data_IF_891225682147
#
_entry.id   IF_891225682147
#
_cell.length_a   1.000
_cell.length_b   1.000
_cell.length_c   1.000
_cell.angle_alpha   90.00
_cell.angle_beta   90.00
_cell.angle_gamma   90.00
#
_symmetry.space_group_name_H-M   'P 1'
#
loop_
_entity.id
_entity.type
_entity.pdbx_description
1 polymer ?
#
# COMPACT_ATOMS: atom_id res chain seq x y z
N UNK A 1 -17.86 -17.27 14.99
CA UNK A 1 -16.66 -17.79 14.32
C UNK A 1 -15.51 -16.49 14.27
N UNK A 2 -14.55 -16.67 14.37
CA UNK A 2 -13.58 -14.98 13.88
C UNK A 2 -12.85 -15.39 13.21
N UNK A 3 -12.96 -14.70 12.22
CA UNK A 3 -11.97 -15.35 10.84
C UNK A 3 -10.69 -14.78 11.18
N UNK A 4 -9.79 -15.18 10.21
CA UNK A 4 -7.72 -14.95 10.44
C UNK A 4 -8.03 -14.65 9.03
N UNK A 5 -6.46 -14.64 9.03
CA UNK A 5 -5.84 -14.07 7.63
C UNK A 5 -5.89 -15.07 6.72
N UNK A 6 -5.93 -16.19 7.04
CA UNK A 6 -6.16 -17.80 6.35
C UNK A 6 -7.49 -17.90 5.89
N UNK A 7 -8.52 -17.30 6.29
CA UNK A 7 -9.63 -17.10 5.42
C UNK A 7 -9.85 -16.18 4.49
N UNK A 8 -9.04 -15.34 4.04
CA UNK A 8 -8.88 -14.62 3.05
C UNK A 8 -7.83 -14.77 1.83
N UNK A 9 -6.98 -16.20 1.89
CA UNK A 9 -6.21 -16.60 1.10
C UNK A 9 -6.65 -16.44 -0.49
N UNK A 10 -6.28 -15.86 -1.32
CA UNK A 10 -6.80 -15.87 -2.57
C UNK A 10 -8.42 -15.52 -3.21
N UNK A 11 -9.03 -15.13 -2.38
CA UNK A 11 -10.13 -14.16 -2.17
C UNK A 11 -10.68 -13.70 -3.05
N UNK A 12 -9.96 -12.49 -3.61
CA UNK A 12 -10.08 -11.95 -4.85
C UNK A 12 -8.75 -11.91 -5.92
N UNK A 13 -8.62 -13.16 -5.60
CA UNK A 13 -7.49 -13.57 -6.96
C UNK A 13 -7.71 -13.04 -8.49
N UNK A 14 -7.12 -12.16 -8.65
CA UNK A 14 -6.63 -11.28 -10.47
C UNK A 14 -7.69 -10.15 -10.05
N UNK A 15 -8.34 -9.73 -9.07
CA UNK A 15 -9.21 -8.53 -8.97
C UNK A 15 -7.97 -7.47 -8.85
N UNK A 16 -8.71 -6.34 -9.09
CA UNK A 16 -8.52 -4.76 -9.10
C UNK A 16 -8.73 -4.36 -7.69
N UNK A 17 -8.21 -4.33 -6.73
CA UNK A 17 -8.62 -3.55 -5.17
C UNK A 17 -8.44 -1.88 -5.24
N UNK A 18 -9.38 -0.79 -4.69
CA UNK A 18 -9.51 0.48 -4.90
C UNK A 18 -8.75 0.81 -3.42
N UNK A 19 -7.96 1.47 -3.18
CA UNK A 19 -6.88 1.87 -2.08
C UNK A 19 -7.44 2.95 -1.44
N UNK A 20 -8.37 3.14 -0.56
CA UNK A 20 -8.22 5.06 -0.33
C UNK A 20 -7.80 5.20 0.98
N UNK A 21 -7.12 6.45 1.18
CA UNK A 21 -6.37 7.45 1.71
C UNK A 21 -6.65 8.81 1.74
N UNK A 22 -6.46 9.22 2.68
CA UNK A 22 -7.05 10.89 3.26
C UNK A 22 -6.21 12.11 2.20
N UNK A 23 -5.76 11.66 1.35
CA UNK A 23 -4.96 12.77 0.65
C UNK A 23 -5.79 13.67 -0.16
N UNK A 24 -5.36 14.62 -0.86
CA UNK A 24 -5.95 15.62 -1.38
C UNK A 24 -7.23 15.38 -2.58
N UNK A 25 -6.36 13.88 -3.73
CA UNK A 25 -7.43 13.30 -4.68
C UNK A 25 -8.29 13.06 -4.32
N UNK A 26 -8.39 12.26 -3.05
CA UNK A 26 -10.03 11.68 -2.32
C UNK A 26 -11.26 12.78 -2.69
N UNK A 27 -11.01 14.22 -2.52
CA UNK A 27 -11.48 15.55 -2.32
C UNK A 27 -12.42 15.51 -3.60
N UNK A 28 -11.89 15.15 -5.58
CA UNK A 28 -11.89 15.23 -6.37
C UNK A 28 -12.22 14.13 -7.39
N UNK A 29 -12.15 12.91 -6.51
CA UNK A 29 -12.39 11.26 -6.94
C UNK A 29 -13.60 11.50 -7.15
N UNK A 30 -14.35 10.43 -8.51
CA UNK A 30 -15.77 10.09 -8.64
C UNK A 30 -15.70 8.64 -8.45
N UNK A 31 -16.47 8.93 -7.29
CA UNK A 31 -16.93 7.22 -6.64
C UNK A 31 -17.49 6.27 -7.36
N UNK A 32 -18.00 6.93 -8.56
CA UNK A 32 -19.24 5.69 -9.63
C UNK A 32 -17.79 5.39 -10.76
N UNK A 33 -16.39 5.97 -10.66
CA UNK A 33 -15.46 5.28 -11.48
C UNK A 33 -15.04 3.94 -10.90
N UNK A 34 -14.96 3.84 -9.62
CA UNK A 34 -14.18 2.77 -8.53
C UNK A 34 -14.97 1.25 -9.01
N UNK A 35 -14.19 0.27 -8.41
CA UNK A 35 -14.88 -0.93 -9.26
C UNK A 35 -15.06 -1.50 -7.71
N UNK A 36 -15.73 -2.59 -7.56
CA UNK A 36 -16.78 -2.88 -6.40
C UNK A 36 -15.78 -3.26 -5.36
N UNK A 37 -14.64 -3.91 -5.32
CA UNK A 37 -13.47 -4.09 -3.90
C UNK A 37 -12.98 -2.71 -3.65
N UNK A 38 -13.72 -1.76 -2.63
CA UNK A 38 -13.34 -1.05 -2.26
C UNK A 38 -12.81 -1.07 -0.95
N UNK A 39 -11.49 -0.66 -0.24
CA UNK A 39 -10.81 -0.78 0.76
C UNK A 39 -10.53 0.78 1.65
N UNK A 40 -10.30 1.18 2.94
CA UNK A 40 -9.98 2.16 3.24
C UNK A 40 -9.30 1.89 4.32
N UNK A 41 -8.21 3.25 4.04
CA UNK A 41 -7.08 3.31 5.32
C UNK A 41 -7.97 3.98 6.34
N UNK A 42 -7.47 3.87 7.46
CA UNK A 42 -7.63 4.72 8.89
C UNK A 42 -9.58 5.63 8.53
N UNK A 43 -9.67 7.09 8.91
CA UNK A 43 -10.31 7.40 8.90
C UNK A 43 -11.13 7.84 7.58
N UNK A 44 -10.51 7.15 6.27
CA UNK A 44 -11.01 7.85 5.36
C UNK A 44 -12.58 6.75 4.80
N UNK A 45 -12.86 5.75 5.31
CA UNK A 45 -13.74 4.65 5.56
C UNK A 45 -15.21 6.02 5.66
N UNK A 46 -15.45 6.82 6.11
CA UNK A 46 -16.00 7.77 6.45
C UNK A 46 -16.65 8.94 5.18
N UNK A 47 -15.39 8.55 4.70
CA UNK A 47 -15.98 9.71 2.96
C UNK A 47 -16.08 8.53 1.59
N UNK A 48 -16.22 7.31 1.79
CA UNK A 48 -15.94 6.51 0.52
C UNK A 48 -17.11 5.57 0.72
N UNK A 49 -18.26 5.23 -0.46
CA UNK A 49 -19.14 4.66 0.03
C UNK A 49 -18.81 3.59 -0.08
N UNK A 50 -19.30 2.12 0.43
CA UNK A 50 -19.53 0.59 -0.28
C UNK A 50 -18.12 0.47 0.28
N UNK A 51 -17.15 0.87 1.50
CA UNK A 51 -16.18 0.21 1.73
C UNK A 51 -16.29 -1.07 2.64
N UNK A 52 -15.58 -2.25 2.11
CA UNK A 52 -15.71 -3.93 2.21
C UNK A 52 -14.59 -3.93 3.68
N UNK A 53 -13.29 -3.31 2.96
CA UNK A 53 -12.32 -3.77 3.88
C UNK A 53 -12.00 -2.59 4.75
N UNK A 54 -11.44 -2.63 5.50
CA UNK A 54 -10.60 -1.61 6.52
C UNK A 54 -9.34 -2.01 7.40
N UNK A 55 -8.14 -1.19 6.56
CA UNK A 55 -7.02 -1.26 7.49
C UNK A 55 -6.54 0.05 9.06
N UNK A 56 -6.14 -0.26 9.83
CA UNK A 56 -5.87 0.91 10.85
C UNK A 56 -4.71 0.20 11.19
N UNK A 57 -3.64 1.05 12.02
CA UNK A 57 -2.44 0.50 13.11
C UNK A 57 -2.03 1.36 13.94
N UNK A 58 -3.15 2.23 14.08
CA UNK A 58 -2.66 3.55 15.16
C UNK A 58 -4.40 3.67 15.75
N UNK A 59 -4.61 3.77 17.18
CA UNK A 59 -5.65 3.55 17.97
C UNK A 59 -6.38 5.19 18.10
N UNK A 60 -6.35 6.08 16.84
CA UNK A 60 -6.36 7.62 16.44
C UNK A 60 -7.85 7.90 17.09
N UNK A 61 -8.96 7.04 16.97
CA UNK A 61 -10.47 7.21 17.41
C UNK A 61 -10.88 6.13 17.56
N UNK A 62 -12.15 6.33 18.88
CA UNK A 62 -13.41 5.10 18.70
C UNK A 62 -13.76 4.78 17.71
N UNK A 63 -13.51 3.86 17.10
CA UNK A 63 -13.62 2.40 15.95
C UNK A 63 -15.56 2.50 15.95
N UNK A 64 -15.86 2.56 16.94
CA UNK A 64 -17.71 2.46 16.63
C UNK A 64 -17.89 3.68 16.17
N UNK A 65 -18.05 4.71 16.16
CA UNK A 65 -18.05 6.00 15.55
C UNK A 65 -17.83 6.14 14.12
N UNK A 66 -16.50 4.74 13.24
CA UNK A 66 -16.44 4.55 12.10
C UNK A 66 -16.77 3.64 11.34
N UNK A 67 -16.87 2.32 11.98
CA UNK A 67 -17.08 1.06 11.28
C UNK A 67 -18.64 0.85 11.41
N UNK A 68 -19.06 0.12 10.75
CA UNK A 68 -20.62 -0.62 10.85
C UNK A 68 -19.97 -2.42 10.54
N UNK A 69 -21.58 -2.73 10.58
CA UNK A 69 -21.43 -4.62 10.46
C UNK A 69 -21.02 -4.87 9.19
N UNK A 70 -20.86 -3.90 8.26
CA UNK A 70 -20.94 -4.65 6.58
C UNK A 70 -19.31 -4.11 6.37
N UNK A 71 -18.43 -3.55 7.45
CA UNK A 71 -16.96 -3.54 7.18
C UNK A 71 -16.12 -4.93 7.79
N UNK A 72 -14.90 -5.07 6.94
CA UNK A 72 -13.87 -6.69 7.91
C UNK A 72 -12.78 -5.26 8.29
N UNK A 73 -12.05 -5.38 9.21
CA UNK A 73 -10.97 -4.70 10.11
C UNK A 73 -10.19 -5.02 10.36
N UNK A 74 -8.70 -5.17 9.59
CA UNK A 74 -7.75 -5.71 9.82
C UNK A 74 -6.89 -5.05 10.73
N UNK A 75 -6.22 -5.40 11.91
CA UNK A 75 -5.38 -4.83 12.74
C UNK A 75 -4.34 -5.80 13.30
N UNK A 76 -3.03 -4.84 13.52
CA UNK A 76 -2.04 -5.32 14.32
C UNK A 76 -2.60 -5.59 15.82
N UNK A 77 -2.15 -6.89 16.53
CA UNK A 77 -3.41 -7.50 17.58
C UNK A 77 -2.66 -6.45 18.94
N UNK A 78 -1.50 -5.57 18.60
CA UNK A 78 -1.16 -4.48 19.79
C UNK A 78 -2.01 -3.63 19.80
N UNK A 79 -2.71 -3.47 18.88
CA UNK A 79 -3.47 -2.24 18.86
C UNK A 79 -4.70 -1.90 19.54
N UNK A 80 -5.18 -3.32 20.29
CA UNK A 80 -6.26 -3.62 20.62
C UNK A 80 -5.73 -3.47 22.48
N UNK A 81 -4.96 -3.20 22.97
CA UNK A 81 -4.69 -2.94 24.19
C UNK A 81 -4.77 -1.17 24.06
N UNK A 82 -3.96 -0.87 23.23
CA UNK A 82 -3.62 0.89 22.91
C UNK A 82 -4.80 1.70 23.33
N UNK A 83 -6.10 1.07 22.59
CA UNK A 83 -7.31 1.96 22.31
C UNK A 83 -8.59 1.91 23.43
N UNK A 84 -8.32 0.81 24.54
CA UNK A 84 -9.50 0.22 25.21
C UNK A 84 -10.53 -1.03 24.26
N UNK A 85 -9.98 -1.33 23.23
CA UNK A 85 -10.29 -2.16 22.59
C UNK A 85 -10.38 -3.58 23.24
N UNK A 86 -10.09 -4.00 24.63
CA UNK A 86 -10.50 -5.39 25.33
C UNK A 86 -12.02 -5.56 25.53
N UNK A 87 -13.15 -4.61 25.05
CA UNK A 87 -14.28 -4.72 24.85
C UNK A 87 -14.95 -4.59 23.93
N UNK A 88 -15.68 -5.80 23.78
CA UNK A 88 -16.61 -6.42 22.65
C UNK A 88 -17.28 -5.25 21.77
N UNK A 89 -17.88 -4.45 22.45
CA UNK A 89 -18.91 -3.36 22.20
C UNK A 89 -17.92 -1.69 21.83
N UNK A 90 -16.70 -1.92 21.59
CA UNK A 90 -15.60 -0.48 21.00
C UNK A 90 -15.29 -0.64 19.48
N UNK A 91 -16.52 -1.98 18.82
CA UNK A 91 -15.69 -2.36 17.30
C UNK A 91 -17.18 -3.04 17.15
N UNK A 92 -18.00 -2.04 16.11
CA UNK A 92 -19.42 -2.77 15.77
C UNK A 92 -19.21 -3.93 13.96
N UNK A 93 -18.00 -3.62 13.81
CA UNK A 93 -17.72 -4.49 12.48
C UNK A 93 -16.74 -6.04 13.12
N UNK A 94 -16.42 -6.90 11.78
CA UNK A 94 -15.54 -7.81 11.81
C UNK A 94 -14.13 -7.59 12.01
N UNK A 95 -13.46 -7.94 13.06
CA UNK A 95 -12.16 -7.99 13.11
C UNK A 95 -11.22 -8.74 12.98
N UNK A 96 -10.48 -8.71 12.02
CA UNK A 96 -8.74 -9.85 11.82
C UNK A 96 -7.64 -9.28 12.42
N UNK A 97 -7.42 -10.28 13.53
CA UNK A 97 -6.19 -9.94 13.97
C UNK A 97 -5.17 -10.38 13.64
N UNK A 98 -3.94 -10.04 13.49
CA UNK A 98 -2.98 -10.63 13.03
C UNK A 98 -1.55 -10.06 14.16
N UNK A 99 -0.57 -11.05 14.01
CA UNK A 99 0.65 -10.72 14.72
C UNK A 99 1.66 -9.46 13.81
N UNK A 100 2.56 -9.01 14.71
CA UNK A 100 2.83 -7.56 13.65
C UNK A 100 4.91 -7.95 14.43
N UNK A 101 5.03 -8.35 12.94
CA UNK A 101 6.99 -8.32 13.18
C UNK A 101 7.61 -7.11 12.42
N UNK A 102 8.31 -6.35 13.56
CA UNK A 102 9.32 -5.41 13.05
C UNK A 102 10.05 -5.62 11.59
N UNK A 103 10.73 -7.01 11.24
CA UNK A 103 11.14 -7.30 10.39
C UNK A 103 10.95 -6.58 8.70
N UNK A 104 11.50 -6.15 8.08
CA UNK A 104 11.11 -4.92 7.10
C UNK A 104 10.92 -5.61 5.34
N UNK A 105 11.66 -6.75 5.49
CA UNK A 105 11.80 -7.91 4.42
C UNK A 105 11.26 -8.34 3.81
N UNK A 106 10.27 -7.54 2.61
CA UNK A 106 9.08 -8.61 2.17
C UNK A 106 8.90 -9.18 0.72
N UNK A 107 10.17 -8.40 0.20
CA UNK A 107 10.49 -9.99 -0.79
C UNK A 107 11.05 -10.90 -0.98
N UNK A 108 10.65 -12.08 -1.94
CA UNK A 108 10.31 -13.10 -1.69
C UNK A 108 9.74 -14.14 -0.77
N UNK A 109 9.40 -13.52 0.19
CA UNK A 109 8.03 -13.80 0.42
C UNK A 109 6.53 -14.32 0.31
N UNK A 110 6.72 -15.67 0.32
CA UNK A 110 5.33 -16.82 -0.15
C UNK A 110 3.78 -16.36 1.16
N UNK A 111 3.00 -16.73 0.77
CA UNK A 111 1.47 -16.42 1.63
C UNK A 111 1.86 -17.01 2.60
N UNK A 112 2.29 -18.59 2.26
CA UNK A 112 2.72 -19.29 3.53
C UNK A 112 3.60 -18.75 4.58
N UNK A 113 4.64 -17.75 4.09
CA UNK A 113 5.42 -17.08 5.16
C UNK A 113 5.09 -16.25 5.83
N UNK A 114 3.68 -15.19 5.57
CA UNK A 114 3.13 -14.54 5.52
C UNK A 114 2.37 -14.69 6.66
N UNK A 115 1.86 -15.60 6.57
CA UNK A 115 0.52 -16.49 6.94
C UNK A 115 1.07 -16.78 8.54
N UNK A 116 2.33 -17.60 8.97
CA UNK A 116 3.20 -18.06 9.80
C UNK A 116 3.73 -17.43 10.60
N UNK A 117 4.42 -16.59 10.21
CA UNK A 117 5.33 -15.44 10.41
C UNK A 117 4.65 -14.10 11.45
N UNK A 118 3.24 -13.80 10.58
CA UNK A 118 2.51 -12.27 10.97
C UNK A 118 3.32 -11.65 9.66
N UNK A 119 2.39 -10.19 9.85
CA UNK A 119 2.83 -8.99 8.93
C UNK A 119 3.75 -8.17 9.50
N UNK A 120 4.84 -7.62 8.34
CA UNK A 120 5.83 -6.66 8.71
C UNK A 120 5.06 -5.31 8.68
N UNK A 121 5.46 -4.30 9.69
CA UNK A 121 4.75 -3.26 9.58
C UNK A 121 5.08 -2.18 9.47
N UNK A 122 6.83 -2.23 9.38
CA UNK A 122 7.56 -0.91 9.44
C UNK A 122 7.48 0.30 8.13
N UNK A 123 6.15 -0.21 7.29
CA UNK A 123 5.69 0.40 6.33
C UNK A 123 3.91 1.24 6.94
N UNK A 124 3.67 0.92 7.74
CA UNK A 124 2.44 1.52 8.21
C UNK A 124 0.96 1.04 8.18
N UNK A 125 0.47 1.78 8.66
CA UNK A 125 -0.93 1.28 8.01
C UNK A 125 -0.83 0.79 6.31
N UNK A 126 -0.39 1.46 5.64
CA UNK A 126 -0.27 1.37 4.26
C UNK A 126 0.02 0.13 3.64
N UNK A 127 1.15 -0.11 4.43
CA UNK A 127 2.57 -1.14 3.95
C UNK A 127 1.80 -2.67 4.88
N UNK A 128 0.64 -2.66 5.56
CA UNK A 128 0.21 -3.37 6.01
C UNK A 128 -1.21 -3.98 5.09
N UNK A 129 -1.74 -2.96 4.98
CA UNK A 129 -2.79 -3.23 3.74
C UNK A 129 -2.28 -3.68 2.39
N UNK A 130 -0.73 -3.27 1.64
CA UNK A 130 -0.73 -4.16 0.73
C UNK A 130 0.00 -5.21 0.74
N UNK A 131 0.20 -6.20 1.80
CA UNK A 131 0.50 -7.28 2.51
C UNK A 131 -0.77 -7.97 2.73
N UNK A 132 -1.69 -7.57 3.34
CA UNK A 132 -3.11 -8.33 3.45
C UNK A 132 -3.82 -8.55 1.44
N UNK A 133 -3.43 -7.47 1.12
CA UNK A 133 -4.15 -7.64 -0.42
C UNK A 133 -3.79 -8.50 -1.07
N UNK A 134 -2.43 -8.53 -0.89
CA UNK A 134 -1.31 -9.70 -1.39
C UNK A 134 -1.77 -11.34 -1.05
N UNK A 135 -2.23 -11.62 0.21
CA UNK A 135 -3.02 -12.33 0.88
C UNK A 135 -4.37 -12.80 0.04
N UNK A 136 -5.29 -11.74 0.05
CA UNK A 136 -5.94 -12.08 -0.77
C UNK A 136 -5.91 -12.16 -2.10
N UNK A 137 -4.72 -12.45 -2.87
CA UNK A 137 -4.37 -12.50 -4.38
C UNK A 137 -5.12 -11.30 -5.39
N UNK A 138 -4.93 -9.96 -4.67
CA UNK A 138 -5.19 -9.18 -5.65
C UNK A 138 -3.71 -8.80 -6.54
N UNK A 139 -4.56 -8.44 -7.67
CA UNK A 139 -3.61 -8.36 -8.81
C UNK A 139 -3.06 -7.02 -8.99
N UNK A 140 -3.98 -5.97 -8.78
CA UNK A 140 -3.71 -4.87 -8.83
C UNK A 140 -4.38 -3.73 -7.79
N UNK A 141 -3.73 -2.69 -6.98
CA UNK A 141 -4.74 -1.62 -6.52
C UNK A 141 -4.79 -0.37 -7.39
N UNK A 142 -5.45 0.24 -7.23
CA UNK A 142 -5.84 1.62 -7.67
C UNK A 142 -6.11 2.17 -5.80
N UNK A 143 -4.86 3.50 -6.18
CA UNK A 143 -4.86 4.64 -4.94
C UNK A 143 -5.32 5.91 -4.98
N UNK A 144 -6.13 6.33 -4.21
CA UNK A 144 -7.10 7.49 -4.14
C UNK A 144 -6.76 8.10 -2.71
N UNK A 145 -6.41 9.24 -2.76
CA UNK A 145 -5.86 9.84 -1.05
C UNK A 145 -4.27 9.55 -0.80
N UNK A 146 -3.50 8.90 -1.13
CA UNK A 146 -2.38 8.46 -1.30
C UNK A 146 -1.59 8.76 -2.18
N UNK A 147 -1.47 10.46 -2.01
CA UNK A 147 -0.50 11.68 -2.98
C UNK A 147 0.50 12.14 -2.66
N UNK A 148 1.18 11.53 -1.32
CA UNK A 148 2.29 11.73 -1.37
C UNK A 148 2.84 13.41 -0.96
N UNK A 149 1.53 13.89 -0.94
CA UNK A 149 1.49 15.66 -1.12
C UNK A 149 0.90 15.59 0.40
N UNK A 150 1.58 16.94 1.57
CA UNK A 150 1.59 17.06 2.95
C UNK A 150 0.02 17.60 3.28
N UNK A 151 -1.19 17.24 2.89
CA UNK A 151 -2.26 17.79 2.84
C UNK A 151 -3.27 16.30 3.50
N UNK A 152 -4.40 16.62 3.96
CA UNK A 152 -5.76 15.88 4.17
C UNK A 152 -6.36 16.64 2.92
N UNK A 153 -7.61 15.43 2.14
CA UNK A 153 -8.86 15.92 2.03
C UNK A 153 -9.37 17.26 2.38
N UNK A 154 -9.83 18.17 2.09
CA UNK A 154 -10.24 19.22 2.88
C UNK A 154 -11.93 18.90 3.37
N UNK A 155 -12.02 17.61 3.34
CA UNK A 155 -12.97 17.10 4.06
C UNK A 155 -12.96 17.01 5.72
N UNK A 156 -12.15 17.06 6.63
CA UNK A 156 -11.89 16.86 7.32
C UNK A 156 -10.95 17.87 8.41
N UNK A 157 -11.52 18.89 9.08
CA UNK A 157 -10.82 19.96 9.76
C UNK A 157 -10.47 19.47 11.12
N UNK A 158 -10.47 18.31 11.79
CA UNK A 158 -9.77 17.73 12.78
C UNK A 158 -8.92 16.85 13.23
N UNK A 159 -8.65 16.36 11.46
CA UNK A 159 -7.12 15.76 11.91
C UNK A 159 -5.77 16.67 11.12
N UNK A 160 -5.69 17.69 12.01
CA UNK A 160 -4.19 18.36 11.25
C UNK A 160 -3.27 17.56 10.93
N UNK A 161 -2.70 17.43 9.74
CA UNK A 161 -1.36 16.76 9.43
C UNK A 161 -0.27 16.85 10.11
N UNK A 162 0.06 15.84 10.75
CA UNK A 162 1.38 15.81 11.84
C UNK A 162 2.63 16.43 11.33
N UNK A 163 2.68 17.08 11.47
CA UNK A 163 4.27 17.75 11.37
C UNK A 163 5.31 17.35 11.37
N UNK A 164 5.13 15.67 11.59
CA UNK A 164 5.98 14.90 12.15
C UNK A 164 6.21 13.81 10.55
N UNK A 165 4.63 13.93 9.89
CA UNK A 165 4.33 12.98 8.76
C UNK A 165 5.05 13.36 7.56
N UNK A 166 5.84 12.77 6.86
CA UNK A 166 6.32 12.64 5.60
C UNK A 166 5.67 11.98 4.69
N UNK A 167 4.65 12.78 4.27
CA UNK A 167 3.98 11.61 3.27
C UNK A 167 4.36 11.02 1.90
N UNK A 168 4.89 12.06 1.60
CA UNK A 168 6.02 11.23 0.41
C UNK A 168 6.85 9.94 0.68
N UNK A 169 7.37 10.10 1.81
CA UNK A 169 7.76 8.86 2.31
C UNK A 169 6.97 7.49 2.51
N UNK A 170 5.55 8.01 3.29
CA UNK A 170 4.54 7.26 3.09
C UNK A 170 4.64 6.37 1.91
N UNK A 171 4.40 6.94 0.97
CA UNK A 171 4.05 6.78 -0.18
C UNK A 171 5.26 5.89 -1.03
N UNK A 172 6.24 6.50 -0.84
CA UNK A 172 7.66 5.50 -1.30
C UNK A 172 7.75 4.64 -0.99
N UNK A 173 7.54 4.17 0.84
CA UNK A 173 7.54 2.88 1.38
C UNK A 173 6.20 1.92 1.05
N UNK A 174 5.20 2.11 1.18
CA UNK A 174 4.22 1.95 0.03
C UNK A 174 4.25 1.27 -1.55
N UNK A 175 4.69 1.91 -2.02
CA UNK A 175 4.86 1.40 -3.44
C UNK A 175 6.43 0.22 -3.56
N UNK A 176 7.39 0.64 -2.31
CA UNK A 176 8.75 -0.48 -2.60
C UNK A 176 8.34 -2.14 -2.18
N UNK A 177 6.74 -2.13 -1.08
CA UNK A 177 6.32 -3.07 -0.90
C UNK A 177 5.27 -3.75 -1.58
N UNK A 178 4.70 -2.40 -2.61
CA UNK A 178 4.15 -3.31 -3.93
C UNK A 178 5.01 -3.78 -4.98
N UNK A 179 6.21 -3.45 -5.13
CA UNK A 179 6.75 -4.16 -6.00
C UNK A 179 7.25 -5.33 -5.29
N UNK A 180 7.83 -5.18 -3.90
CA UNK A 180 8.50 -6.92 -3.47
C UNK A 180 7.48 -7.75 -2.95
N UNK A 181 6.51 -7.68 -3.74
CA UNK A 181 5.07 -8.36 -3.46
C UNK A 181 4.66 -9.02 -4.99
N UNK A 182 4.96 -8.15 -5.98
CA UNK A 182 4.49 -8.16 -7.07
C UNK A 182 2.90 -7.83 -7.47
N UNK A 183 2.64 -7.21 -6.49
CA UNK A 183 1.16 -6.08 -7.06
C UNK A 183 1.06 -4.79 -7.84
N UNK A 184 0.68 -4.86 -8.69
CA UNK A 184 0.35 -3.52 -9.84
C UNK A 184 -0.34 -2.69 -8.85
N UNK A 185 0.45 -1.68 -8.87
CA UNK A 185 -0.07 -0.17 -8.22
C UNK A 185 -0.40 0.87 -9.35
N UNK A 186 -1.37 1.61 -9.51
CA UNK A 186 -1.62 3.16 -10.14
C UNK A 186 -2.37 3.79 -8.87
N UNK A 187 -1.93 5.23 -9.53
CA UNK A 187 -2.43 6.17 -8.58
C UNK A 187 -2.94 7.42 -9.63
N UNK A 188 -4.63 7.45 -9.11
CA UNK A 188 -5.32 8.30 -9.69
C UNK A 188 -5.34 9.66 -10.29
N UNK A 189 -4.86 10.80 -9.94
CA UNK A 189 -3.97 11.80 -10.24
C UNK A 189 -2.45 12.16 -10.50
N UNK A 190 -1.59 10.80 -10.63
CA UNK A 190 -0.78 10.67 -10.99
C UNK A 190 -0.66 10.60 -12.84
N UNK A 191 -0.17 11.59 -13.60
CA UNK A 191 0.26 11.92 -14.79
C UNK A 191 1.28 9.94 -15.39
N UNK A 192 0.60 9.38 -16.45
CA UNK A 192 1.18 8.29 -16.40
C UNK A 192 2.66 9.06 -17.13
N UNK A 193 3.50 9.04 -15.98
CA UNK A 193 5.18 9.47 -16.68
C UNK A 193 6.43 8.29 -16.00
N UNK A 194 6.73 7.45 -17.07
CA UNK A 194 7.73 6.77 -17.06
C UNK A 194 8.52 8.17 -15.47
N UNK A 195 8.40 7.05 -14.83
CA UNK A 195 9.31 8.06 -13.40
C UNK A 195 10.84 8.11 -14.06
N UNK A 196 11.32 9.58 -14.21
CA UNK A 196 12.59 9.87 -14.46
C UNK A 196 13.38 10.48 -13.23
N UNK A 197 14.16 10.37 -12.85
CA UNK A 197 15.42 11.01 -11.61
C UNK A 197 16.40 11.66 -12.96
N UNK A 198 16.80 12.77 -12.83
CA UNK A 198 17.82 13.49 -13.28
C UNK A 198 17.94 13.25 -14.64
N UNK A 199 17.00 13.09 -15.64
CA UNK A 199 17.36 12.54 -16.76
C UNK A 199 17.18 11.18 -17.15
N UNK A 200 17.14 10.18 -16.09
CA UNK A 200 17.12 9.00 -16.13
C UNK A 200 15.98 7.99 -16.30
N UNK A 201 15.40 6.57 -16.89
CA UNK A 201 14.23 6.32 -16.20
C UNK A 201 14.56 5.35 -15.23
N UNK A 202 13.75 4.92 -14.32
CA UNK A 202 13.72 3.57 -13.54
C UNK A 202 12.83 2.86 -13.70
N UNK A 203 13.76 1.39 -13.54
CA UNK A 203 13.03 0.29 -14.40
C UNK A 203 13.07 -0.69 -13.25
N UNK A 204 12.01 -1.76 -13.34
CA UNK A 204 12.12 -3.31 -12.40
C UNK A 204 12.56 -4.15 -13.56
N UNK A 205 14.10 -4.88 -13.04
CA UNK A 205 14.56 -5.88 -13.71
C UNK A 205 13.85 -7.09 -13.49
N UNK A 206 13.54 -7.80 -14.62
CA UNK A 206 13.00 -9.15 -14.54
C UNK A 206 13.50 -10.54 -15.32
N UNK A 207 14.91 -9.94 -15.35
CA UNK A 207 15.53 -10.82 -15.88
C UNK A 207 17.28 -10.68 -15.40
N UNK A 208 17.69 -11.11 -14.68
CA UNK A 208 19.12 -10.90 -15.24
C UNK A 208 20.22 -10.62 -15.75
N UNK A 209 20.61 -9.09 -15.89
CA UNK A 209 21.28 -8.09 -16.64
C UNK A 209 22.54 -7.36 -16.21
N UNK A 210 22.99 -7.05 -16.79
CA UNK A 210 24.32 -5.95 -17.16
C UNK A 210 23.35 -4.50 -16.96
N UNK A 211 23.10 -3.81 -16.14
CA UNK A 211 22.66 -2.35 -16.29
C UNK A 211 23.13 -1.19 -15.30
N UNK A 212 23.34 -0.51 -16.20
CA UNK A 212 24.04 1.10 -15.38
C UNK A 212 25.30 0.65 -14.81
N UNK A 213 25.88 -0.50 -15.81
CA UNK A 213 27.61 -0.65 -15.48
C UNK A 213 27.66 -1.43 -14.44
N UNK A 214 26.95 -1.93 -13.91
CA UNK A 214 26.54 -3.08 -12.63
C UNK A 214 25.92 -4.64 -13.24
N UNK A 215 26.03 -5.61 -12.61
CA UNK A 215 25.43 -6.84 -12.57
C UNK A 215 23.88 -6.66 -11.46
N UNK A 216 22.72 -6.65 -12.22
CA UNK A 216 21.56 -6.88 -11.69
C UNK A 216 20.83 -8.11 -11.23
N UNK A 217 19.82 -8.21 -10.72
CA UNK A 217 18.94 -9.46 -10.56
C UNK A 217 17.96 -9.07 -10.91
N UNK A 218 16.97 -9.98 -11.33
CA UNK A 218 15.26 -10.26 -11.02
C UNK A 218 14.80 -9.32 -9.54
N UNK A 219 14.21 -7.90 -10.03
CA UNK A 219 13.60 -7.96 -8.75
C UNK A 219 14.40 -6.35 -8.76
N UNK A 220 15.55 -6.00 -9.24
CA UNK A 220 15.91 -4.92 -8.76
C UNK A 220 15.50 -3.58 -9.50
N UNK A 221 15.81 -2.81 -8.51
CA UNK A 221 14.91 -0.85 -9.07
C UNK A 221 16.03 -0.56 -9.71
N UNK A 222 16.56 -0.12 -10.66
CA UNK A 222 17.25 1.17 -11.45
C UNK A 222 17.25 2.07 -11.93
N UNK A 223 17.69 3.41 -11.64
CA UNK A 223 17.81 4.55 -12.60
C UNK A 223 18.82 4.03 -14.12
N UNK A 224 18.28 4.18 -14.61
CA UNK A 224 19.36 4.26 -16.19
C UNK A 224 19.38 5.10 -17.12
N UNK A 225 20.01 5.03 -17.47
CA UNK A 225 19.72 6.23 -19.31
C UNK A 225 18.69 6.03 -19.93
N UNK A 226 17.65 6.81 -20.51
CA UNK A 226 16.47 6.83 -21.32
C UNK A 226 16.63 5.32 -22.50
N UNK A 227 17.92 5.83 -23.32
CA UNK A 227 18.40 4.94 -24.75
C UNK A 227 18.72 3.59 -23.72
N UNK A 228 19.40 3.43 -22.53
CA UNK A 228 19.53 1.89 -21.95
C UNK A 228 18.12 1.15 -21.32
N UNK A 229 17.30 1.77 -20.47
CA UNK A 229 16.13 1.42 -20.17
C UNK A 229 15.28 1.30 -21.07
N UNK A 230 15.30 1.84 -22.52
CA UNK A 230 14.50 1.72 -23.66
C UNK A 230 14.18 0.09 -24.18
N UNK A 231 16.14 -0.23 -24.59
CA UNK A 231 16.14 -1.21 -24.93
C UNK A 231 15.88 -2.67 -24.12
N UNK A 232 16.45 -2.71 -22.68
CA UNK A 232 16.27 -3.83 -21.72
C UNK A 232 14.82 -3.93 -22.04
N UNK A 233 13.27 -2.74 -21.81
CA UNK A 233 12.29 -2.31 -21.90
C UNK A 233 11.87 -3.55 -22.87
N UNK A 234 12.76 -3.38 -24.43
CA UNK A 234 11.88 -3.51 -25.91
C UNK A 234 12.51 -5.17 -25.67
N UNK A 235 13.62 -5.54 -25.26
CA UNK A 235 13.76 -7.28 -24.92
C UNK A 235 12.94 -7.91 -23.70
N UNK A 236 12.21 -7.43 -22.76
CA UNK A 236 12.13 -7.71 -21.90
C UNK A 236 12.74 -8.39 -20.63
N UNK A 237 13.26 -7.54 -20.53
CA UNK A 237 14.83 -7.71 -19.69
C UNK A 237 14.10 -6.67 -18.15
N UNK A 238 13.60 -5.85 -18.65
CA UNK A 238 13.09 -4.87 -17.71
C UNK A 238 11.72 -3.97 -17.97
N UNK A 239 11.43 -3.96 -16.91
CA UNK A 239 9.80 -3.08 -17.20
C UNK A 239 9.85 -1.88 -16.54
N UNK A 240 9.17 -0.43 -17.53
CA UNK A 240 9.22 0.73 -16.63
C UNK A 240 8.46 0.47 -15.24
N UNK A 241 9.09 1.08 -14.59
CA UNK A 241 8.59 1.57 -13.21
C UNK A 241 7.06 2.67 -12.97
N UNK A 242 5.93 1.99 -13.54
CA UNK A 242 5.44 3.22 -14.15
C UNK A 242 4.39 3.69 -12.82
N UNK A 243 4.47 3.48 -11.54
CA UNK A 243 4.28 3.84 -10.31
C UNK A 243 5.26 3.77 -9.44
N UNK A 244 6.62 3.56 -9.17
CA UNK A 244 7.34 3.61 -8.41
C UNK A 244 8.38 4.26 -7.88
N UNK A 245 7.98 5.15 -6.81
CA UNK A 245 9.41 6.26 -6.21
C UNK A 245 10.30 5.58 -5.61
N UNK A 246 11.75 5.88 -5.86
CA UNK A 246 12.51 5.62 -5.62
C UNK A 246 13.28 5.53 -4.24
N UNK A 247 13.77 4.71 -3.75
CA UNK A 247 14.56 4.58 -2.40
C UNK A 247 15.32 5.89 -2.17
N UNK A 248 16.38 6.79 -1.51
CA UNK A 248 16.47 7.98 -1.41
C UNK A 248 18.21 7.45 -1.79
N UNK A 249 18.94 7.84 -2.78
CA UNK A 249 20.15 7.69 -2.60
C UNK A 249 20.82 8.74 -1.86
N UNK A 250 21.50 8.24 -0.86
CA UNK A 250 22.38 9.19 0.07
C UNK A 250 23.86 9.42 -0.88
N UNK A 251 23.49 10.83 -0.98
CA UNK A 251 25.13 11.04 -1.93
C UNK A 251 26.17 11.08 -1.28
N UNK A 252 26.95 10.09 -1.27
CA UNK A 252 28.16 9.45 -0.97
C UNK A 252 28.91 10.96 -1.81
N UNK A 253 29.29 12.04 -0.45
CA UNK A 253 30.51 12.85 -1.04
C UNK A 253 31.83 12.06 -1.20
#
# INVERSE_FOLDING_TARGET
MTRTLRDFVGLHRGETAWLFGKGPSLSRFDFGSAGPLRCAINESVRYVPAVTYCFANDGVLPWVDLYDPTHVLFQPARTIDDAGMANPSSFPCELVRFENFADTRIAGRTVDDLLARGLAMRHGTIGTAIQVLHIMGVAKVVCVGIDGVGGHAGLDLRSAPSPDCIYATIRDRFISAATMLGIEIEFFDAPAEVCRTDGLVVVLITQGVVAGGQARRDGDIVALDPVEASELIQRGAAEPTRNFPLPRVEATK
#
